data_IF_470555310716
#
_entry.id   IF_470555310716
#
_cell.length_a   1.000
_cell.length_b   1.000
_cell.length_c   1.000
_cell.angle_alpha   90.00
_cell.angle_beta   90.00
_cell.angle_gamma   90.00
#
_symmetry.space_group_name_H-M   'P 1'
#
loop_
_entity.id
_entity.type
_entity.pdbx_description
1 polymer ?
#
# COMPACT_ATOMS: atom_id res chain seq x y z
N UNK A 1 24.65 0.33 -9.38
CA UNK A 1 23.12 0.34 -9.85
C UNK A 1 22.15 1.54 -9.87
N UNK A 2 22.01 2.59 -9.92
CA UNK A 2 21.15 3.25 -9.88
C UNK A 2 20.04 3.87 -10.67
N UNK A 3 18.90 3.00 -10.65
CA UNK A 3 17.37 2.79 -10.76
C UNK A 3 16.85 4.09 -11.47
N UNK A 4 16.42 4.25 -12.91
CA UNK A 4 15.99 5.85 -13.31
C UNK A 4 14.66 6.01 -13.31
N UNK A 5 13.81 4.57 -12.61
CA UNK A 5 12.60 4.46 -12.70
C UNK A 5 12.42 2.81 -12.16
N UNK A 6 10.96 3.40 -11.02
CA UNK A 6 10.70 1.97 -10.58
C UNK A 6 10.39 0.91 -11.68
N UNK A 7 10.12 -0.14 -11.22
CA UNK A 7 9.88 -1.78 -11.46
C UNK A 7 11.10 -2.82 -11.40
N UNK A 8 10.53 -3.38 -12.05
CA UNK A 8 11.49 -4.80 -12.09
C UNK A 8 12.80 -4.61 -12.56
N UNK A 9 14.57 -4.82 -12.38
CA UNK A 9 15.50 -4.86 -12.60
C UNK A 9 16.41 -6.59 -12.67
N UNK A 10 17.22 -6.48 -13.63
CA UNK A 10 17.60 -7.85 -13.89
C UNK A 10 19.46 -7.86 -14.20
N UNK A 11 20.45 -8.50 -13.76
CA UNK A 11 21.52 -8.39 -13.90
C UNK A 11 21.87 -10.45 -14.26
N UNK A 12 22.54 -10.86 -15.03
CA UNK A 12 23.29 -11.57 -15.89
C UNK A 12 24.71 -11.38 -16.65
N UNK A 13 24.87 -12.26 -16.62
CA UNK A 13 26.06 -12.37 -17.67
C UNK A 13 25.74 -13.38 -18.21
N UNK A 14 25.75 -12.96 -19.86
CA UNK A 14 25.61 -13.99 -21.09
C UNK A 14 26.87 -15.09 -21.52
N UNK A 15 26.59 -15.90 -22.13
CA UNK A 15 27.85 -16.56 -22.50
C UNK A 15 28.51 -16.25 -23.77
N UNK A 16 29.51 -16.29 -23.49
CA UNK A 16 30.73 -15.73 -24.60
C UNK A 16 30.97 -14.72 -24.43
N UNK A 17 30.62 -14.13 -23.40
CA UNK A 17 31.00 -12.47 -22.99
C UNK A 17 32.63 -12.09 -22.42
N UNK A 18 33.61 -13.02 -22.24
CA UNK A 18 34.78 -13.23 -21.76
C UNK A 18 35.47 -14.55 -22.00
N UNK A 19 36.86 -14.50 -22.45
CA UNK A 19 37.32 -15.68 -22.66
C UNK A 19 38.88 -16.42 -21.79
N UNK A 20 39.03 -17.31 -21.52
CA UNK A 20 40.18 -17.97 -21.18
C UNK A 20 41.63 -17.61 -22.17
N UNK A 21 42.36 -17.62 -21.44
CA UNK A 21 43.90 -17.76 -22.02
C UNK A 21 44.26 -19.00 -23.28
N UNK A 22 43.09 -19.77 -23.06
CA UNK A 22 43.25 -20.98 -24.25
C UNK A 22 41.92 -21.02 -25.25
N UNK A 23 41.34 -19.65 -25.31
CA UNK A 23 39.88 -19.10 -25.81
C UNK A 23 38.79 -20.12 -25.65
N UNK A 24 38.65 -20.42 -24.09
CA UNK A 24 37.50 -21.01 -24.10
C UNK A 24 36.46 -19.60 -23.84
N UNK A 25 35.34 -19.50 -24.41
CA UNK A 25 34.05 -18.95 -23.63
C UNK A 25 33.19 -19.38 -22.25
N UNK A 26 33.20 -18.09 -21.48
CA UNK A 26 32.09 -18.41 -20.16
C UNK A 26 30.56 -19.00 -20.45
N UNK A 27 30.16 -19.19 -19.88
CA UNK A 27 28.86 -20.20 -19.74
C UNK A 27 28.14 -18.43 -18.94
N UNK A 28 26.68 -18.77 -19.48
CA UNK A 28 25.81 -18.11 -19.26
C UNK A 28 25.64 -18.04 -17.45
N UNK A 29 25.52 -17.24 -16.64
CA UNK A 29 25.00 -17.09 -15.40
C UNK A 29 23.89 -17.44 -14.66
N UNK A 30 23.52 -17.39 -13.44
CA UNK A 30 21.88 -17.32 -13.28
C UNK A 30 21.55 -15.62 -13.47
N UNK A 31 20.06 -15.11 -13.23
CA UNK A 31 19.66 -14.11 -13.51
C UNK A 31 19.15 -13.59 -12.12
N UNK A 32 19.90 -12.87 -11.51
CA UNK A 32 19.53 -11.83 -9.83
C UNK A 32 18.31 -10.67 -10.92
N UNK A 33 17.19 -11.01 -10.24
CA UNK A 33 16.09 -10.29 -9.89
C UNK A 33 15.12 -8.83 -8.79
N UNK A 34 15.79 -8.28 -8.69
CA UNK A 34 15.28 -7.30 -7.76
C UNK A 34 13.68 -6.41 -8.07
N UNK A 35 13.15 -5.97 -7.35
CA UNK A 35 12.16 -4.82 -7.81
C UNK A 35 12.65 -3.47 -7.21
N UNK A 36 12.64 -2.51 -7.73
CA UNK A 36 13.21 -0.98 -7.27
C UNK A 36 11.91 -0.31 -7.19
N UNK A 37 11.26 -0.09 -5.99
CA UNK A 37 9.72 0.77 -5.04
C UNK A 37 10.57 1.60 -4.73
N UNK A 38 10.30 3.07 -5.02
CA UNK A 38 10.47 4.11 -4.52
C UNK A 38 9.07 5.27 -3.93
N UNK A 39 8.21 4.92 -4.36
CA UNK A 39 6.94 4.96 -4.08
C UNK A 39 6.29 4.75 -2.37
N UNK A 40 6.09 5.83 -1.52
CA UNK A 40 5.71 5.58 -0.14
C UNK A 40 3.85 5.14 -0.47
N UNK A 41 3.61 4.60 0.76
CA UNK A 41 2.00 4.11 1.05
C UNK A 41 1.89 5.55 1.18
N UNK A 42 0.70 5.81 0.51
CA UNK A 42 -0.33 7.07 1.38
C UNK A 42 -1.36 7.49 1.48
N UNK A 43 -2.39 8.00 2.62
CA UNK A 43 -3.92 7.74 2.43
C UNK A 43 -3.83 8.72 1.25
N UNK A 44 -5.06 8.47 0.06
CA UNK A 44 -5.09 9.20 -1.03
C UNK A 44 -6.59 9.53 -0.54
N UNK A 45 -7.27 9.40 -0.29
CA UNK A 45 -8.92 9.94 0.19
C UNK A 45 -9.46 9.19 1.97
N UNK A 46 -10.00 9.83 2.64
CA UNK A 46 -10.91 9.67 3.34
C UNK A 46 -12.36 9.93 3.34
N UNK A 47 -13.29 9.14 2.91
CA UNK A 47 -14.48 9.76 2.81
C UNK A 47 -15.60 9.02 3.90
N UNK A 48 -16.15 10.29 3.90
CA UNK A 48 -17.49 9.51 4.54
C UNK A 48 -18.86 10.25 3.61
N UNK A 49 -20.27 9.97 3.78
CA UNK A 49 -21.57 10.54 2.65
C UNK A 49 -21.32 11.90 3.43
N UNK A 50 -21.32 12.78 2.83
CA UNK A 50 -20.95 13.97 3.04
C UNK A 50 -22.47 14.62 3.52
N UNK A 51 -22.62 14.49 4.91
CA UNK A 51 -23.48 15.95 5.42
C UNK A 51 -23.04 16.51 6.87
N UNK A 52 -23.22 17.68 6.85
CA UNK A 52 -22.57 18.64 8.47
C UNK A 52 -23.40 18.23 9.39
N UNK A 53 -24.76 17.12 9.05
CA UNK A 53 -25.48 16.62 10.30
C UNK A 53 -25.31 15.27 9.59
N UNK A 54 -25.12 13.89 10.22
CA UNK A 54 -25.24 12.69 9.24
C UNK A 54 -26.67 11.62 10.44
N UNK A 55 -27.70 11.52 10.23
CA UNK A 55 -28.36 11.04 10.60
C UNK A 55 -28.87 9.45 10.42
N UNK A 56 -27.19 9.34 9.59
CA UNK A 56 -27.47 7.78 9.38
C UNK A 56 -26.13 7.33 10.14
N UNK A 57 -26.69 6.30 11.18
CA UNK A 57 -26.13 5.57 11.86
C UNK A 57 -25.51 4.13 11.91
N UNK A 58 -24.23 3.34 11.82
CA UNK A 58 -23.20 3.74 11.90
C UNK A 58 -22.72 4.93 10.34
N UNK A 59 -21.83 5.83 11.04
CA UNK A 59 -21.21 6.78 9.99
C UNK A 59 -20.09 5.81 9.36
N UNK A 60 -20.23 5.90 7.83
CA UNK A 60 -19.55 4.57 7.30
C UNK A 60 -17.83 5.67 6.70
N UNK A 61 -16.99 5.50 6.92
CA UNK A 61 -16.12 5.77 6.38
C UNK A 61 -14.57 4.91 5.49
N UNK A 62 -14.77 5.46 4.42
CA UNK A 62 -13.87 4.33 3.24
C UNK A 62 -12.25 5.26 3.41
N UNK A 63 -11.40 4.56 3.39
CA UNK A 63 -9.73 4.95 2.95
C UNK A 63 -9.25 4.83 2.17
N UNK A 64 -8.99 5.04 1.16
CA UNK A 64 -8.27 4.24 -0.19
C UNK A 64 -6.67 4.96 0.03
N UNK A 65 -5.93 3.96 -0.21
CA UNK A 65 -4.28 4.17 -0.54
C UNK A 65 -4.03 4.08 -1.96
N UNK A 66 -2.53 4.73 -2.62
CA UNK A 66 -2.03 4.87 -3.59
C UNK A 66 -1.50 3.05 -3.93
N UNK A 67 -1.12 2.61 -2.72
CA UNK A 67 -0.74 0.83 -3.39
C UNK A 67 -1.41 0.22 -2.28
N UNK A 68 -1.08 -0.85 -2.16
CA UNK A 68 -1.60 -2.16 -1.54
C UNK A 68 -0.45 -1.96 -0.16
N UNK A 69 -1.62 -1.79 0.56
CA UNK A 69 -1.35 -1.17 2.15
C UNK A 69 -1.54 -2.48 3.55
N UNK A 70 -0.34 -2.56 3.65
CA UNK A 70 -0.07 -4.32 4.79
C UNK A 70 0.13 -3.39 6.44
N UNK A 71 -0.20 -4.58 7.24
CA UNK A 71 -0.90 -3.92 8.56
C UNK A 71 -1.50 -2.21 9.11
N UNK A 72 -2.72 -2.52 8.24
CA UNK A 72 -3.40 -1.31 8.24
C UNK A 72 -4.70 -2.02 8.95
N UNK A 73 -4.83 -1.69 10.28
CA UNK A 73 -6.08 -1.99 11.04
C UNK A 73 -6.82 -0.96 12.02
N UNK A 74 -8.09 -1.52 12.41
CA UNK A 74 -9.00 -0.58 12.98
C UNK A 74 -8.58 -0.18 14.13
N UNK A 75 -7.54 -0.72 14.89
CA UNK A 75 -6.71 0.31 16.15
C UNK A 75 -5.99 1.22 15.14
N UNK A 76 -6.00 1.78 14.10
CA UNK A 76 -5.43 2.82 13.74
C UNK A 76 -6.13 4.19 13.76
N UNK A 77 -6.90 3.50 13.52
CA UNK A 77 -8.24 5.15 13.35
C UNK A 77 -8.33 5.86 14.49
N UNK A 78 -7.91 7.12 14.64
CA UNK A 78 -8.24 8.25 16.01
C UNK A 78 -9.51 8.47 16.08
N UNK A 79 -10.44 8.77 16.35
CA UNK A 79 -11.74 8.83 16.92
C UNK A 79 -12.21 9.79 17.92
N UNK A 80 -12.44 10.98 17.50
CA UNK A 80 -12.72 12.01 18.72
C UNK A 80 -13.74 11.83 19.76
N UNK A 81 -15.00 11.22 19.09
CA UNK A 81 -15.97 11.22 20.05
C UNK A 81 -17.03 9.91 19.67
N UNK A 82 -16.38 8.86 19.13
CA UNK A 82 -17.17 7.90 18.50
C UNK A 82 -15.80 6.93 18.85
N UNK A 83 -16.16 5.85 18.13
CA UNK A 83 -15.33 4.08 18.12
C UNK A 83 -15.76 3.59 16.59
N UNK A 84 -14.06 3.67 15.82
CA UNK A 84 -14.57 2.67 14.68
C UNK A 84 -14.78 1.14 14.87
N UNK A 85 -15.67 0.53 14.05
CA UNK A 85 -16.29 -0.83 14.24
C UNK A 85 -16.04 -1.27 12.72
N UNK A 86 -16.91 -2.67 12.37
CA UNK A 86 -17.10 -3.21 10.99
C UNK A 86 -16.09 -3.24 10.40
N UNK A 87 -14.60 -3.20 10.71
CA UNK A 87 -13.95 -3.26 9.83
C UNK A 87 -13.60 -4.20 8.83
N UNK A 88 -13.21 -3.79 7.82
CA UNK A 88 -13.20 -4.31 6.51
C UNK A 88 -12.06 -3.80 5.52
N UNK A 89 -11.30 -4.84 4.62
CA UNK A 89 -10.11 -4.69 3.72
C UNK A 89 -9.04 -6.20 4.12
N UNK A 90 -8.29 -6.70 3.68
CA UNK A 90 -7.35 -7.85 3.43
C UNK A 90 -6.00 -7.25 3.65
N UNK A 91 -5.36 -7.48 4.15
CA UNK A 91 -3.57 -7.39 4.25
C UNK A 91 -3.28 -7.01 2.36
N UNK A 92 -3.04 -6.36 2.39
CA UNK A 92 -2.36 -5.95 0.81
C UNK A 92 -3.62 -5.52 0.18
N UNK A 93 -4.63 -4.76 0.52
CA UNK A 93 -5.69 -3.98 -0.07
C UNK A 93 -5.30 -2.62 -0.31
N UNK A 94 -6.01 -2.09 -1.31
CA UNK A 94 -6.11 -0.93 -1.60
C UNK A 94 -6.93 -0.04 -0.97
N UNK A 95 -8.19 -0.73 -0.28
CA UNK A 95 -9.17 -0.02 -0.01
C UNK A 95 -9.95 -0.57 1.00
N UNK A 96 -10.45 0.25 2.43
CA UNK A 96 -10.74 -0.48 3.55
C UNK A 96 -11.67 0.41 3.90
N UNK A 97 -12.49 -0.11 4.78
CA UNK A 97 -13.78 0.77 5.36
C UNK A 97 -14.13 0.63 6.37
N UNK A 98 -14.15 1.41 7.39
CA UNK A 98 -14.88 0.90 8.89
C UNK A 98 -16.05 1.80 9.18
N UNK A 99 -16.98 1.98 10.31
CA UNK A 99 -18.27 2.05 10.51
C UNK A 99 -17.77 3.12 11.75
N UNK A 100 -17.76 4.46 11.93
CA UNK A 100 -17.74 5.02 13.12
C UNK A 100 -19.05 5.15 13.70
N UNK A 101 -18.80 4.68 15.22
CA UNK A 101 -19.90 4.82 16.10
C UNK A 101 -19.94 6.01 17.39
N UNK A 102 -20.67 7.13 17.06
CA UNK A 102 -20.67 8.11 17.99
C UNK A 102 -20.45 7.61 19.03
N UNK A 103 -20.46 8.36 20.60
CA UNK A 103 -20.19 7.92 21.95
C UNK A 103 -22.04 8.58 22.28
N UNK A 104 -22.21 9.51 21.68
CA UNK A 104 -23.32 10.41 22.13
C UNK A 104 -23.97 10.79 20.79
N UNK A 105 -25.10 11.63 20.52
CA UNK A 105 -25.55 12.50 20.42
C UNK A 105 -25.73 13.80 20.54
N UNK A 106 -24.97 14.73 20.25
CA UNK A 106 -24.52 15.94 20.68
C UNK A 106 -24.60 16.67 19.48
N UNK A 107 -24.58 17.90 19.29
CA UNK A 107 -24.17 18.60 18.42
C UNK A 107 -22.80 19.49 18.97
N UNK A 108 -21.68 18.97 18.13
CA UNK A 108 -20.31 19.95 18.19
C UNK A 108 -20.59 21.32 18.05
N UNK A 109 -21.15 21.95 18.92
CA UNK A 109 -21.23 23.66 18.31
C UNK A 109 -19.63 24.23 18.40
#
# INVERSE_FOLDING_TARGET
LSPASEGYYTVAVPDGMVTDEALNDNQASNTLTFLFDTTNVLVTVINSPSRSYVNYYPVPVVVDFNEPAYGFTVGDFVVSSGVAESFTGADGATQFTADVRPLAQGETT
#
